data_IF_537676831620
#
_entry.id   IF_537676831620
#
_cell.length_a   1.000
_cell.length_b   1.000
_cell.length_c   1.000
_cell.angle_alpha   90.00
_cell.angle_beta   90.00
_cell.angle_gamma   90.00
#
_symmetry.space_group_name_H-M   'P 1'
#
loop_
_entity.id
_entity.type
_entity.pdbx_description
1 polymer ?
#
# COMPACT_ATOMS: atom_id res chain seq x y z
N UNK A 1 15.73 10.40 12.15
CA UNK A 1 14.85 9.01 11.96
C UNK A 1 14.09 9.02 10.74
N UNK A 2 14.54 8.26 9.55
CA UNK A 2 14.18 8.26 8.32
C UNK A 2 13.29 7.27 8.24
N UNK A 3 11.93 7.35 8.49
CA UNK A 3 10.78 6.53 8.34
C UNK A 3 9.43 7.38 7.44
N UNK A 4 8.88 6.80 6.85
CA UNK A 4 7.47 7.12 6.18
C UNK A 4 6.42 7.11 7.52
N UNK A 5 6.20 8.93 7.62
CA UNK A 5 5.50 8.94 8.71
C UNK A 5 3.98 8.42 9.25
N UNK A 6 3.47 7.99 7.87
CA UNK A 6 2.12 7.85 7.64
C UNK A 6 2.22 6.15 8.34
N UNK A 7 3.29 5.53 8.78
CA UNK A 7 3.28 4.18 9.52
C UNK A 7 2.89 4.27 10.91
N UNK A 8 3.52 5.54 11.47
CA UNK A 8 3.17 5.76 13.15
C UNK A 8 2.11 7.32 13.17
N UNK A 9 1.51 7.81 12.26
CA UNK A 9 0.31 9.13 12.57
C UNK A 9 -0.48 8.49 12.61
N UNK A 10 -1.24 9.35 13.95
CA UNK A 10 -2.94 8.97 14.04
C UNK A 10 -3.50 8.47 12.73
N UNK A 11 -4.12 7.57 12.82
CA UNK A 11 -5.23 6.87 11.55
C UNK A 11 -6.08 8.13 10.88
N UNK A 12 -5.99 8.25 9.94
CA UNK A 12 -7.04 9.38 9.13
C UNK A 12 -8.43 8.90 8.49
N UNK A 13 -9.30 9.61 8.46
CA UNK A 13 -10.37 9.73 8.43
C UNK A 13 -10.82 8.87 7.36
N UNK A 14 -9.99 8.78 5.99
CA UNK A 14 -9.93 8.52 4.95
C UNK A 14 -8.63 7.95 4.11
N UNK A 15 -8.83 6.55 3.54
CA UNK A 15 -7.68 6.16 2.59
C UNK A 15 -8.20 5.52 1.80
N UNK A 16 -7.39 5.56 0.90
CA UNK A 16 -7.15 4.49 -0.52
C UNK A 16 -6.12 3.36 -0.75
N UNK A 17 -5.86 2.75 -0.98
CA UNK A 17 -4.98 1.19 -1.00
C UNK A 17 -4.87 1.08 -2.40
N UNK A 18 -3.83 1.18 -2.70
CA UNK A 18 -3.66 0.83 -4.52
C UNK A 18 -2.72 0.05 -4.26
N UNK A 19 -2.88 -1.18 -5.15
CA UNK A 19 -1.70 -2.35 -5.14
C UNK A 19 -1.51 -2.98 -6.51
N UNK A 20 0.07 -2.94 -7.23
CA UNK A 20 0.36 -2.87 -8.34
C UNK A 20 1.09 -4.24 -8.66
N UNK A 21 1.39 -4.67 -9.83
CA UNK A 21 2.15 -5.37 -10.55
C UNK A 21 3.03 -4.69 -11.47
N UNK A 22 4.08 -5.11 -11.28
CA UNK A 22 5.78 -4.95 -12.02
C UNK A 22 5.35 -5.30 -13.73
N UNK A 23 5.29 -4.55 -14.06
CA UNK A 23 5.37 -4.64 -15.99
C UNK A 23 6.56 -4.88 -16.81
N UNK A 24 7.41 -3.50 -16.26
CA UNK A 24 8.72 -2.95 -16.66
C UNK A 24 9.67 -3.24 -15.41
N UNK A 25 10.73 -3.51 -15.11
CA UNK A 25 11.10 -4.04 -13.38
C UNK A 25 12.81 -2.48 -13.82
N UNK A 26 12.77 -2.56 -14.84
CA UNK A 26 14.29 -1.49 -15.16
C UNK A 26 13.57 -0.13 -15.11
N UNK A 27 12.36 0.49 -15.43
CA UNK A 27 11.88 1.39 -15.57
C UNK A 27 11.03 1.34 -14.23
N UNK A 28 10.96 0.31 -13.79
CA UNK A 28 10.35 0.44 -12.01
C UNK A 28 11.40 1.01 -11.03
N UNK A 29 12.48 0.17 -11.18
CA UNK A 29 13.70 1.20 -10.53
C UNK A 29 14.20 2.57 -10.42
N UNK A 30 13.87 2.88 -11.48
CA UNK A 30 14.11 4.72 -12.39
C UNK A 30 13.23 5.28 -11.25
N UNK A 31 11.69 4.60 -11.20
CA UNK A 31 11.18 5.94 -11.58
C UNK A 31 10.80 5.56 -9.71
N UNK A 32 10.98 4.17 -8.72
CA UNK A 32 11.31 4.30 -7.54
C UNK A 32 12.06 4.82 -6.74
N UNK A 33 12.99 5.44 -6.87
CA UNK A 33 14.53 6.59 -6.40
C UNK A 33 13.58 8.15 -6.24
N UNK A 34 12.35 8.32 -7.26
CA UNK A 34 11.78 9.33 -7.48
C UNK A 34 10.90 9.42 -6.58
N UNK A 35 9.96 8.58 -6.89
CA UNK A 35 8.66 8.20 -5.69
C UNK A 35 8.95 8.14 -4.23
N UNK A 36 10.06 7.60 -3.77
CA UNK A 36 10.64 7.37 -3.03
C UNK A 36 10.39 9.18 -1.70
N UNK A 37 10.86 9.88 -2.90
CA UNK A 37 11.26 11.24 -2.61
C UNK A 37 10.02 11.86 -2.00
N UNK A 38 8.72 11.53 -2.54
CA UNK A 38 7.24 12.41 -2.68
C UNK A 38 6.25 11.37 -1.48
N UNK A 39 7.23 10.45 -1.11
CA UNK A 39 6.08 10.13 0.09
C UNK A 39 6.77 10.85 1.40
N UNK A 40 8.09 10.56 1.43
CA UNK A 40 8.59 11.33 2.51
C UNK A 40 8.24 12.37 3.00
N UNK A 41 7.35 12.40 4.84
CA UNK A 41 6.81 13.07 5.75
C UNK A 41 5.04 13.70 4.87
N UNK A 42 4.65 13.38 4.00
CA UNK A 42 3.39 13.54 3.38
C UNK A 42 2.17 12.89 4.41
N UNK A 43 2.48 11.36 4.91
CA UNK A 43 1.58 10.78 6.01
C UNK A 43 0.93 9.20 4.87
N UNK A 44 1.76 9.77 3.93
CA UNK A 44 1.27 8.35 2.75
C UNK A 44 2.78 7.55 3.01
N UNK A 45 2.01 5.97 2.62
CA UNK A 45 3.00 4.57 2.67
C UNK A 45 3.23 4.23 1.46
N UNK A 46 4.60 4.46 1.27
CA UNK A 46 4.93 3.27 -0.10
C UNK A 46 5.71 2.28 0.28
N UNK A 47 4.97 1.19 0.36
CA UNK A 47 5.28 -0.25 0.38
C UNK A 47 5.88 -1.12 -0.78
N UNK A 48 7.12 -1.76 -0.69
CA UNK A 48 7.74 -2.90 -1.35
C UNK A 48 7.50 -4.12 -1.45
N UNK A 49 6.72 -4.67 -2.36
CA UNK A 49 6.60 -6.55 -2.22
C UNK A 49 7.71 -7.16 -2.72
N UNK A 50 7.64 -8.46 -1.87
CA UNK A 50 8.68 -9.22 -2.67
C UNK A 50 9.00 -9.83 -4.34
N UNK A 51 7.83 -9.68 -5.28
CA UNK A 51 8.02 -10.02 -6.44
C UNK A 51 8.74 -8.68 -7.17
N UNK A 52 8.42 -7.34 -6.51
CA UNK A 52 9.73 -6.06 -6.88
C UNK A 52 10.55 -6.29 -6.50
N UNK A 53 11.38 -6.45 -5.24
CA UNK A 53 12.93 -6.86 -4.30
C UNK A 53 13.61 -7.91 -5.20
N UNK A 54 12.70 -9.23 -5.52
CA UNK A 54 13.19 -10.33 -6.12
C UNK A 54 13.51 -9.81 -7.79
N UNK A 55 12.92 -9.06 -8.59
CA UNK A 55 13.18 -8.78 -9.74
C UNK A 55 13.99 -7.84 -9.45
N UNK A 56 14.48 -6.66 -8.56
CA UNK A 56 15.55 -5.46 -8.58
C UNK A 56 16.52 -6.35 -7.94
N UNK A 57 16.61 -7.70 -7.64
CA UNK A 57 17.88 -8.53 -7.23
C UNK A 57 18.13 -7.97 -5.89
N UNK A 58 17.76 -7.40 -5.17
CA UNK A 58 17.37 -7.02 -3.91
C UNK A 58 16.76 -7.62 -2.87
N UNK A 59 17.69 -7.90 -1.31
CA UNK A 59 17.44 -8.93 -0.60
C UNK A 59 17.51 -7.85 0.50
N UNK A 60 15.98 -7.83 0.94
CA UNK A 60 15.73 -7.52 2.23
C UNK A 60 15.08 -8.70 3.28
N UNK A 61 16.10 -8.23 4.36
CA UNK A 61 15.95 -9.42 5.28
C UNK A 61 14.60 -8.99 5.83
N UNK A 62 13.88 -10.59 6.40
CA UNK A 62 12.45 -11.10 6.52
C UNK A 62 11.40 -10.45 5.84
N UNK A 63 11.53 -9.97 4.38
CA UNK A 63 11.07 -9.76 3.09
C UNK A 63 10.00 -11.24 2.66
N UNK A 64 9.31 -12.18 3.44
CA UNK A 64 8.69 -13.49 2.94
C UNK A 64 7.76 -13.21 2.90
N UNK A 65 7.36 -13.90 1.68
CA UNK A 65 5.85 -14.22 1.04
C UNK A 65 4.86 -14.31 1.98
N UNK A 66 3.57 -13.65 2.14
CA UNK A 66 2.36 -13.95 3.20
C UNK A 66 2.60 -15.56 3.38
N UNK A 67 2.07 -15.91 4.22
CA UNK A 67 2.17 -17.78 3.87
C UNK A 67 0.84 -17.97 4.04
N UNK A 68 0.57 -19.38 3.10
CA UNK A 68 -0.48 -19.85 3.02
C UNK A 68 -1.33 -20.66 4.20
N UNK A 69 -2.26 -20.08 4.47
CA UNK A 69 -3.07 -20.94 5.68
C UNK A 69 -4.81 -21.33 5.28
N UNK A 70 -4.67 -22.17 3.69
CA UNK A 70 -5.62 -22.59 3.32
C UNK A 70 -5.84 -24.02 3.96
N UNK A 71 -6.35 -24.11 4.81
CA UNK A 71 -7.40 -25.74 5.25
C UNK A 71 -8.56 -25.89 5.63
N UNK A 72 -8.70 -27.04 5.26
CA UNK A 72 -9.80 -27.67 5.83
C UNK A 72 -11.31 -27.06 5.39
N UNK A 73 -11.26 -26.63 3.85
CA UNK A 73 -12.48 -26.11 3.23
C UNK A 73 -12.08 -24.17 3.23
N UNK A 74 -11.80 -23.77 4.07
CA UNK A 74 -10.95 -22.36 4.03
C UNK A 74 -10.13 -22.10 3.13
N UNK A 75 -10.47 -20.87 2.34
CA UNK A 75 -8.98 -20.83 1.83
C UNK A 75 -8.93 -19.07 1.85
N UNK A 76 -7.36 -19.00 2.65
CA UNK A 76 -7.07 -17.67 3.03
C UNK A 76 -5.68 -17.43 1.84
N UNK A 77 -5.90 -16.66 0.48
CA UNK A 77 -5.25 -16.80 -0.51
C UNK A 77 -4.15 -16.12 -0.39
N UNK A 78 -2.98 -16.08 -0.50
CA UNK A 78 -1.54 -15.50 -0.64
C UNK A 78 -1.44 -14.68 -1.79
N UNK A 79 -2.10 -13.70 -1.92
CA UNK A 79 -1.75 -13.01 -2.93
C UNK A 79 -0.58 -11.89 -2.66
N UNK A 80 0.35 -11.79 -3.22
CA UNK A 80 1.51 -10.99 -3.41
C UNK A 80 1.18 -9.73 -4.78
N UNK A 81 1.72 -8.67 -4.56
CA UNK A 81 1.82 -7.80 -5.35
C UNK A 81 3.54 -7.16 -5.23
N UNK A 82 3.97 -6.22 -6.33
CA UNK A 82 4.83 -5.68 -6.32
C UNK A 82 5.06 -4.14 -5.80
N UNK A 83 3.95 -3.61 -5.34
CA UNK A 83 4.52 -2.22 -4.61
C UNK A 83 2.41 -1.99 -3.84
N UNK A 84 2.40 -1.71 -3.04
CA UNK A 84 1.89 -1.14 -2.35
C UNK A 84 1.83 0.45 -2.16
N UNK A 85 0.27 1.49 -2.43
CA UNK A 85 0.51 2.83 -2.27
C UNK A 85 -0.66 2.91 -1.19
N UNK A 86 -0.30 3.44 0.19
CA UNK A 86 -1.51 4.11 1.30
C UNK A 86 -1.48 5.27 1.29
N UNK A 87 -2.45 5.80 0.40
CA UNK A 87 -2.48 7.35 0.22
C UNK A 87 -3.72 7.70 2.06
N UNK A 88 -3.40 8.44 2.26
CA UNK A 88 -4.34 8.88 3.89
C UNK A 88 -4.37 10.49 3.81
N UNK A 89 -6.07 10.80 4.58
CA UNK A 89 -6.03 12.18 4.39
C UNK A 89 -7.51 12.18 5.07
N UNK A 90 -8.10 13.57 5.24
CA UNK A 90 -9.43 13.80 5.20
C UNK A 90 -10.42 14.06 4.55
N UNK A 91 -9.70 14.50 3.12
CA UNK A 91 -10.54 14.64 2.22
C UNK A 91 -10.48 13.51 1.10
N UNK A 92 -11.88 13.23 0.87
CA UNK A 92 -11.91 11.41 -0.09
C UNK A 92 -11.93 12.37 -1.78
N UNK A 93 -12.01 13.43 -1.78
CA UNK A 93 -12.22 14.15 -3.15
C UNK A 93 -10.79 14.01 -3.48
N UNK A 94 -9.69 14.74 -2.63
CA UNK A 94 -8.49 15.21 -3.23
C UNK A 94 -7.75 13.75 -2.90
N UNK A 95 -8.21 12.31 -2.57
CA UNK A 95 -7.28 11.70 -2.03
C UNK A 95 -7.30 10.83 -3.58
N UNK A 96 -9.00 10.80 -4.08
CA UNK A 96 -9.02 10.14 -5.42
C UNK A 96 -8.49 10.73 -6.56
N UNK A 97 -8.19 12.21 -6.33
CA UNK A 97 -7.34 12.81 -7.91
C UNK A 97 -5.86 12.59 -7.64
N UNK A 98 -5.27 12.54 -5.85
CA UNK A 98 -4.07 12.06 -5.99
C UNK A 98 -3.63 10.21 -6.43
N UNK A 99 -4.46 9.74 -6.03
CA UNK A 99 -4.57 8.42 -6.44
C UNK A 99 -4.67 8.46 -8.11
N UNK A 100 -5.34 8.58 -9.32
CA UNK A 100 -5.29 9.00 -10.00
C UNK A 100 -4.38 9.39 -10.78
N UNK A 101 -3.84 10.28 -10.63
CA UNK A 101 -2.65 11.22 -11.09
C UNK A 101 -1.52 10.06 -10.54
N UNK A 102 -1.40 9.22 -9.39
CA UNK A 102 -0.01 8.38 -8.84
C UNK A 102 -0.41 6.85 -9.77
N UNK A 103 -1.67 6.46 -10.23
CA UNK A 103 -1.84 5.53 -11.25
C UNK A 103 -1.48 6.23 -12.52
N UNK A 104 -1.89 7.75 -13.01
CA UNK A 104 -1.36 7.21 -14.26
C UNK A 104 0.53 7.60 -14.39
N UNK A 105 1.27 8.02 -13.62
CA UNK A 105 2.53 8.05 -13.06
C UNK A 105 3.67 7.16 -13.35
N UNK A 106 2.50 5.99 -12.86
CA UNK A 106 3.08 4.48 -12.42
C UNK A 106 2.80 3.24 -13.85
N UNK A 107 1.90 3.99 -14.66
CA UNK A 107 0.92 2.89 -15.55
C UNK A 107 2.19 2.56 -16.73
N UNK A 108 3.34 3.09 -16.84
CA UNK A 108 4.36 2.94 -17.72
C UNK A 108 5.36 1.59 -17.03
N UNK A 109 5.68 1.68 -15.98
CA UNK A 109 6.41 0.03 -15.11
C UNK A 109 5.39 -0.50 -14.15
N UNK A 110 4.33 0.06 -14.13
CA UNK A 110 3.37 -0.71 -13.32
C UNK A 110 2.15 -1.11 -13.72
N UNK A 111 1.25 -1.88 -13.21
CA UNK A 111 0.02 -2.08 -13.42
C UNK A 111 -0.45 -2.04 -12.12
N UNK A 112 -2.02 -1.29 -11.87
CA UNK A 112 -2.60 -1.39 -11.08
C UNK A 112 -3.60 -2.82 -11.21
N UNK A 113 -3.31 -3.78 -9.76
CA UNK A 113 -3.93 -4.87 -9.34
C UNK A 113 -5.09 -4.60 -8.90
N UNK A 114 -5.11 -3.67 -7.69
CA UNK A 114 -6.17 -3.50 -7.02
C UNK A 114 -6.61 -2.02 -6.37
N UNK A 115 -7.24 -1.36 -6.14
CA UNK A 115 -7.58 -0.10 -5.73
C UNK A 115 -8.64 -0.14 -4.56
N UNK A 116 -8.64 0.04 -3.37
CA UNK A 116 -10.08 -0.22 -2.36
C UNK A 116 -9.34 1.29 -1.72
N UNK A 117 -10.64 1.77 -1.39
CA UNK A 117 -11.32 2.91 -0.34
C UNK A 117 -11.83 2.30 1.09
N UNK A 118 -10.73 3.24 2.12
CA UNK A 118 -11.11 2.59 3.37
C UNK A 118 -11.47 4.54 4.19
N UNK A 119 -12.58 4.25 4.85
CA UNK A 119 -12.68 5.42 5.91
C UNK A 119 -13.07 4.63 7.65
N UNK A 120 -12.70 5.69 8.24
CA UNK A 120 -13.26 5.28 9.72
C UNK A 120 -14.71 5.63 10.12
N UNK A 121 -14.89 4.39 10.63
CA UNK A 121 -16.48 4.38 10.43
C UNK A 121 -16.72 4.37 12.25
N UNK A 122 -17.73 5.54 12.25
CA UNK A 122 -18.24 5.46 13.46
C UNK A 122 -17.62 5.83 14.77
N UNK A 123 -16.40 6.84 14.32
CA UNK A 123 -15.60 6.90 15.68
C UNK A 123 -14.25 6.31 15.95
N UNK A 124 -14.09 5.00 15.23
CA UNK A 124 -13.15 3.55 14.97
C UNK A 124 -13.61 2.38 15.27
N UNK A 125 -15.09 2.36 14.72
CA UNK A 125 -15.89 0.97 14.72
C UNK A 125 -15.49 0.18 13.67
N UNK A 126 -15.61 -1.28 13.14
CA UNK A 126 -15.70 -1.81 12.54
C UNK A 126 -16.89 -1.83 11.85
N UNK A 127 -17.75 -2.43 10.51
CA UNK A 127 -19.04 -2.39 10.10
C UNK A 127 -19.78 -4.09 10.91
N UNK A 128 -19.01 -4.55 11.94
CA UNK A 128 -19.73 -4.96 12.63
C UNK A 128 -20.44 -4.13 14.03
N UNK A 129 -19.67 -3.13 14.32
CA UNK A 129 -20.48 -2.34 15.13
C UNK A 129 -19.43 -2.34 16.58
N UNK A 130 -18.43 -2.72 16.25
CA UNK A 130 -17.46 -3.25 17.49
C UNK A 130 -16.51 -2.19 17.34
N UNK A 131 -15.81 -1.44 18.25
CA UNK A 131 -14.60 -1.08 18.51
C UNK A 131 -13.17 -1.30 18.20
N UNK A 132 -12.76 -0.81 17.14
CA UNK A 132 -11.50 -1.76 16.74
C UNK A 132 -9.90 -0.96 17.09
N UNK A 133 -8.98 -1.72 16.95
CA UNK A 133 -7.71 -1.41 17.70
C UNK A 133 -7.82 -0.64 19.04
N UNK A 134 -9.16 -1.22 20.08
CA UNK A 134 -8.67 -1.06 21.36
C UNK A 134 -7.09 -1.46 22.16
N UNK A 135 -6.59 -2.56 21.48
CA UNK A 135 -5.06 -2.55 21.93
C UNK A 135 -4.70 -2.17 21.52
N UNK A 136 -4.44 -1.72 20.47
CA UNK A 136 -3.23 -1.18 19.35
C UNK A 136 -2.41 0.09 20.30
#
# INVERSE_FOLDING_TARGET
MNHQSGILDPIADHAVFMEFDAVDLLSAADLLDGLASRFAGTGHVLGIGRPLADGLGAAVPGLDPFPDYSQGGLSIPSTQHALLLILRGDDPAALDESASALGTTLSSCFSLAEKTGGFKYEGGRDLTGYEDGTEN
#
